data_IF_824857703167
#
_entry.id   IF_824857703167
#
_cell.length_a   1.000
_cell.length_b   1.000
_cell.length_c   1.000
_cell.angle_alpha   90.00
_cell.angle_beta   90.00
_cell.angle_gamma   90.00
#
_symmetry.space_group_name_H-M   'P 1'
#
loop_
_entity.id
_entity.type
_entity.pdbx_description
1 polymer ?
#
# COMPACT_ATOMS: atom_id res chain seq x y z
N UNK A 1 -1.64 -22.19 -44.11
CA UNK A 1 -2.45 -21.04 -44.25
C UNK A 1 -4.01 -21.91 -44.18
N UNK A 2 -4.73 -22.36 -42.70
CA UNK A 2 -5.93 -23.29 -42.91
C UNK A 2 -7.03 -22.91 -41.58
N UNK A 3 -7.49 -21.67 -41.72
CA UNK A 3 -8.26 -21.76 -40.72
C UNK A 3 -9.83 -22.16 -40.98
N UNK A 4 -10.00 -23.56 -39.97
CA UNK A 4 -10.81 -24.40 -39.53
C UNK A 4 -12.17 -23.53 -39.34
N UNK A 5 -12.93 -23.14 -39.91
CA UNK A 5 -14.47 -22.58 -39.47
C UNK A 5 -15.12 -24.05 -38.74
N UNK A 6 -15.22 -24.16 -37.78
CA UNK A 6 -16.54 -24.74 -36.72
C UNK A 6 -17.43 -23.86 -36.64
N UNK A 7 -18.54 -23.96 -38.06
CA UNK A 7 -20.01 -23.79 -37.39
C UNK A 7 -20.22 -24.64 -36.58
N UNK A 8 -20.87 -24.07 -35.71
CA UNK A 8 -21.92 -24.76 -34.63
C UNK A 8 -23.52 -25.18 -35.35
N UNK A 9 -23.28 -26.37 -35.27
CA UNK A 9 -25.05 -27.14 -36.36
C UNK A 9 -25.79 -27.19 -35.12
N UNK A 10 -26.75 -26.56 -34.85
CA UNK A 10 -27.81 -26.77 -33.95
C UNK A 10 -29.07 -27.03 -34.70
N UNK A 11 -29.10 -28.75 -34.29
CA UNK A 11 -30.42 -29.70 -34.98
C UNK A 11 -31.57 -28.65 -34.69
N UNK A 12 -32.52 -28.03 -35.89
CA UNK A 12 -33.83 -27.99 -35.34
C UNK A 12 -34.62 -29.20 -35.93
N UNK A 13 -35.44 -29.57 -34.38
CA UNK A 13 -36.61 -30.66 -34.77
C UNK A 13 -37.92 -29.35 -35.13
N UNK A 14 -38.83 -29.29 -35.90
CA UNK A 14 -40.44 -29.01 -35.74
C UNK A 14 -40.39 -28.63 -37.09
N UNK A 15 -42.11 -29.78 -37.60
CA UNK A 15 -42.35 -29.27 -38.38
C UNK A 15 -43.63 -28.75 -38.87
N UNK A 16 -43.92 -27.92 -39.80
CA UNK A 16 -44.57 -27.41 -40.82
C UNK A 16 -45.69 -26.49 -39.82
N UNK A 17 -46.22 -25.54 -40.27
CA UNK A 17 -47.05 -24.62 -40.64
C UNK A 17 -47.49 -22.93 -40.20
N UNK A 18 -47.31 -22.42 -42.01
CA UNK A 18 -48.25 -21.81 -42.08
C UNK A 18 -48.14 -19.67 -41.29
N UNK A 19 -47.56 -19.17 -41.84
CA UNK A 19 -47.85 -17.25 -42.07
C UNK A 19 -47.51 -16.51 -41.57
N UNK A 20 -46.28 -15.79 -41.42
CA UNK A 20 -45.75 -15.16 -40.85
C UNK A 20 -46.62 -13.64 -40.23
N UNK A 21 -46.74 -13.29 -39.07
CA UNK A 21 -45.06 -12.14 -38.68
C UNK A 21 -44.31 -12.83 -37.99
N UNK A 22 -43.09 -12.19 -37.81
CA UNK A 22 -41.69 -12.77 -37.54
C UNK A 22 -41.72 -11.60 -36.23
N UNK A 23 -41.89 -11.75 -35.07
CA UNK A 23 -41.48 -10.86 -33.88
C UNK A 23 -39.97 -10.62 -33.89
N UNK A 24 -39.33 -9.76 -34.32
CA UNK A 24 -37.39 -9.34 -34.40
C UNK A 24 -37.30 -8.87 -33.19
N UNK A 25 -37.44 -9.95 -32.15
CA UNK A 25 -36.60 -9.67 -31.09
C UNK A 25 -35.25 -9.21 -30.92
N UNK A 26 -34.73 -8.18 -31.46
CA UNK A 26 -32.89 -7.76 -31.31
C UNK A 26 -32.64 -8.12 -30.32
N UNK A 27 -31.79 -9.63 -30.53
CA UNK A 27 -30.55 -9.63 -29.45
C UNK A 27 -29.47 -8.77 -29.40
N UNK A 28 -30.08 -7.79 -28.75
CA UNK A 28 -28.75 -6.66 -28.26
C UNK A 28 -27.63 -7.00 -26.53
N UNK A 29 -27.78 -8.53 -26.35
CA UNK A 29 -27.03 -9.01 -25.32
C UNK A 29 -25.60 -9.44 -25.28
N UNK A 30 -25.57 -10.11 -26.69
CA UNK A 30 -23.94 -10.87 -26.47
C UNK A 30 -22.80 -10.54 -27.06
N UNK A 31 -22.65 -9.10 -27.47
CA UNK A 31 -21.26 -8.68 -27.83
C UNK A 31 -20.64 -7.95 -26.76
N UNK A 32 -21.79 -7.23 -26.05
CA UNK A 32 -21.11 -6.36 -24.76
C UNK A 32 -20.45 -7.53 -23.61
N UNK A 33 -21.22 -7.96 -23.54
CA UNK A 33 -20.99 -9.58 -22.54
C UNK A 33 -19.51 -10.14 -22.83
N UNK A 34 -19.44 -10.47 -24.25
CA UNK A 34 -18.17 -11.07 -24.65
C UNK A 34 -16.78 -10.22 -24.56
N UNK A 35 -16.98 -8.90 -24.59
CA UNK A 35 -16.30 -7.71 -24.51
C UNK A 35 -15.60 -7.47 -23.29
N UNK A 36 -16.52 -7.48 -22.38
CA UNK A 36 -16.40 -7.64 -21.12
C UNK A 36 -15.58 -8.79 -20.33
N UNK A 37 -15.89 -9.93 -21.02
CA UNK A 37 -15.34 -10.82 -20.43
C UNK A 37 -14.13 -11.14 -20.89
N UNK A 38 -13.36 -10.84 -22.16
CA UNK A 38 -12.15 -10.64 -22.69
C UNK A 38 -11.53 -9.54 -22.02
N UNK A 39 -11.75 -8.31 -21.99
CA UNK A 39 -11.19 -7.40 -20.80
C UNK A 39 -10.70 -7.82 -19.33
N UNK A 40 -11.84 -9.32 -19.17
CA UNK A 40 -11.64 -9.45 -17.52
C UNK A 40 -10.72 -10.07 -17.65
N UNK A 41 -10.42 -11.07 -18.53
CA UNK A 41 -9.55 -12.01 -18.60
C UNK A 41 -8.27 -11.17 -19.04
N UNK A 42 -8.09 -10.57 -19.67
CA UNK A 42 -6.93 -9.48 -19.73
C UNK A 42 -6.26 -8.72 -18.48
N UNK A 43 -7.35 -8.36 -17.92
CA UNK A 43 -7.26 -7.61 -16.51
C UNK A 43 -6.34 -8.83 -15.18
N UNK A 44 -7.15 -9.91 -15.35
CA UNK A 44 -6.56 -10.71 -14.42
C UNK A 44 -5.27 -11.24 -14.92
N UNK A 45 -4.69 -11.57 -16.08
CA UNK A 45 -3.37 -11.38 -16.45
C UNK A 45 -2.23 -10.50 -15.98
N UNK A 46 -2.91 -9.07 -16.27
CA UNK A 46 -1.78 -8.35 -16.01
C UNK A 46 -1.87 -7.94 -14.20
N UNK A 47 -2.82 -8.19 -13.64
CA UNK A 47 -2.98 -8.44 -12.24
C UNK A 47 -2.17 -9.55 -11.82
N UNK A 48 -1.93 -10.42 -12.18
CA UNK A 48 -1.89 -11.55 -11.66
C UNK A 48 0.23 -11.29 -11.98
N UNK A 49 0.24 -11.00 -13.00
CA UNK A 49 1.90 -10.40 -13.49
C UNK A 49 2.53 -9.56 -12.17
N UNK A 50 1.43 -8.66 -11.97
CA UNK A 50 1.82 -7.19 -11.04
C UNK A 50 1.83 -7.83 -9.76
N UNK A 51 1.06 -9.10 -8.96
CA UNK A 51 1.30 -9.28 -8.09
C UNK A 51 2.64 -10.20 -7.80
N UNK A 52 2.78 -11.34 -8.79
CA UNK A 52 3.74 -11.88 -9.10
C UNK A 52 5.11 -11.33 -8.90
N UNK A 53 5.06 -9.86 -9.28
CA UNK A 53 6.68 -8.81 -9.16
C UNK A 53 6.87 -8.09 -7.66
N UNK A 54 5.18 -8.06 -6.92
CA UNK A 54 5.29 -7.72 -6.18
C UNK A 54 5.61 -8.36 -4.91
N UNK A 55 5.06 -9.87 -5.09
CA UNK A 55 5.68 -10.93 -3.87
C UNK A 55 7.46 -11.19 -4.03
N UNK A 56 7.56 -11.37 -5.40
CA UNK A 56 9.22 -11.21 -6.05
C UNK A 56 10.41 -10.08 -5.21
N UNK A 57 9.55 -8.89 -5.32
CA UNK A 57 9.93 -7.47 -4.94
C UNK A 57 10.11 -8.11 -3.24
N UNK A 58 9.36 -8.61 -2.59
CA UNK A 58 9.54 -8.73 -0.85
C UNK A 58 10.41 -9.89 -0.57
N UNK A 59 10.18 -10.77 -1.69
CA UNK A 59 11.56 -12.24 -1.58
C UNK A 59 13.00 -11.47 -1.44
N UNK A 60 12.93 -10.44 -2.10
CA UNK A 60 14.19 -10.36 -2.85
C UNK A 60 14.86 -9.07 -1.69
N UNK A 61 13.97 -8.41 -1.20
CA UNK A 61 13.85 -7.55 0.18
C UNK A 61 14.59 -8.23 1.34
N UNK A 62 14.07 -9.47 1.30
CA UNK A 62 13.81 -10.18 2.72
C UNK A 62 15.65 -10.86 2.65
N UNK A 63 16.68 -10.87 1.59
CA UNK A 63 17.58 -11.64 1.35
C UNK A 63 18.63 -10.86 2.31
N UNK A 64 17.86 -9.00 1.43
CA UNK A 64 19.27 -8.23 2.28
C UNK A 64 18.84 -6.87 3.04
N UNK A 65 17.89 -7.59 3.83
CA UNK A 65 17.03 -7.11 5.06
C UNK A 65 18.38 -6.73 6.25
N UNK A 66 18.87 -8.02 6.55
CA UNK A 66 20.26 -7.79 7.53
C UNK A 66 20.96 -6.80 7.14
N UNK A 67 21.31 -6.74 5.88
CA UNK A 67 22.61 -5.36 5.70
C UNK A 67 21.39 -3.93 5.74
N UNK A 68 20.09 -4.08 5.44
CA UNK A 68 19.57 -2.72 5.61
C UNK A 68 19.52 -2.45 6.86
N UNK A 69 19.45 -3.43 8.00
CA UNK A 69 19.21 -3.14 9.21
C UNK A 69 20.29 -2.74 10.28
N UNK A 70 21.27 -3.13 9.64
CA UNK A 70 22.87 -2.77 9.73
C UNK A 70 23.01 -1.20 9.52
N UNK A 71 22.69 -1.05 8.08
CA UNK A 71 23.30 0.20 7.61
C UNK A 71 22.68 1.41 8.22
N UNK A 72 20.55 1.19 8.74
CA UNK A 72 20.04 2.23 9.12
C UNK A 72 20.52 2.27 10.57
N UNK A 73 21.03 1.52 11.26
CA UNK A 73 21.57 1.49 13.05
C UNK A 73 22.74 2.07 12.45
N UNK A 74 23.54 1.81 12.12
CA UNK A 74 24.91 2.78 11.37
C UNK A 74 24.78 4.59 11.39
N UNK A 75 23.85 5.02 10.88
CA UNK A 75 23.01 6.28 10.11
C UNK A 75 22.14 6.70 11.43
N UNK A 76 21.84 5.72 12.95
CA UNK A 76 21.82 6.62 14.05
C UNK A 76 22.85 7.69 14.21
N UNK A 77 24.51 7.37 14.14
CA UNK A 77 25.27 8.08 14.67
C UNK A 77 25.92 9.08 13.82
N UNK A 78 25.00 9.46 12.51
CA UNK A 78 25.43 10.50 12.20
C UNK A 78 25.60 11.70 11.97
N UNK A 79 26.35 12.50 10.77
CA UNK A 79 27.14 13.82 12.06
C UNK A 79 25.76 14.83 11.30
N UNK A 80 25.00 14.37 9.94
CA UNK A 80 23.87 14.97 9.53
C UNK A 80 22.47 14.50 10.10
N UNK A 81 21.84 15.42 10.88
CA UNK A 81 20.95 15.36 10.89
C UNK A 81 19.77 14.84 10.22
N UNK A 82 19.31 15.03 8.38
CA UNK A 82 18.83 13.77 7.53
C UNK A 82 19.18 12.80 7.77
N UNK A 83 20.21 12.18 7.65
CA UNK A 83 20.51 11.22 7.35
C UNK A 83 19.95 10.33 8.85
N UNK A 84 20.15 10.60 10.26
CA UNK A 84 19.29 10.01 11.03
C UNK A 84 18.02 10.15 11.29
N UNK A 85 17.45 10.86 10.66
CA UNK A 85 15.82 11.26 10.75
C UNK A 85 15.61 10.22 9.72
N UNK A 86 16.11 10.01 8.41
CA UNK A 86 16.33 8.53 7.51
C UNK A 86 15.83 7.35 8.72
N UNK A 87 17.46 7.31 8.99
CA UNK A 87 17.60 5.71 9.36
C UNK A 87 16.45 5.68 10.66
N UNK A 88 16.09 6.57 11.35
CA UNK A 88 15.10 6.33 12.24
C UNK A 88 13.74 5.82 11.75
N UNK A 89 13.15 6.99 10.65
CA UNK A 89 11.87 6.74 9.93
C UNK A 89 11.69 5.11 9.36
N UNK A 90 13.52 4.71 8.42
CA UNK A 90 13.53 3.30 7.91
C UNK A 90 13.05 2.49 9.62
N UNK A 91 13.47 2.68 10.67
CA UNK A 91 13.42 1.82 11.88
C UNK A 91 11.98 1.44 12.39
N UNK A 92 11.11 3.00 12.30
CA UNK A 92 9.75 2.75 12.71
C UNK A 92 9.29 1.80 11.46
N UNK A 93 9.14 2.12 9.93
CA UNK A 93 8.79 1.18 9.20
C UNK A 93 9.10 -0.10 9.26
N UNK A 94 10.23 -0.43 9.81
CA UNK A 94 10.67 -1.83 9.98
C UNK A 94 9.59 -2.43 10.74
N UNK A 95 10.07 -1.84 12.11
CA UNK A 95 9.77 -2.65 13.70
C UNK A 95 7.65 -2.41 13.52
N UNK A 96 7.11 -1.31 13.20
CA UNK A 96 6.21 -1.30 13.28
C UNK A 96 5.05 -1.77 12.22
N UNK A 97 5.73 -1.41 11.08
CA UNK A 97 4.37 -1.63 9.80
C UNK A 97 4.08 -0.21 10.06
N UNK A 98 4.23 0.49 9.89
CA UNK A 98 3.50 1.96 10.41
C UNK A 98 3.87 2.86 8.44
N UNK A 99 2.68 2.74 7.83
CA UNK A 99 2.81 3.54 6.02
C UNK A 99 3.88 4.67 6.27
N UNK A 100 4.50 4.62 5.05
CA UNK A 100 5.57 5.97 4.73
C UNK A 100 4.60 7.25 5.22
N UNK A 101 3.25 7.21 4.33
CA UNK A 101 2.87 8.78 4.36
C UNK A 101 3.39 9.70 3.41
N UNK A 102 2.29 10.25 2.67
CA UNK A 102 2.83 11.00 1.20
C UNK A 102 2.63 12.74 1.99
N UNK A 103 3.12 13.30 1.31
CA UNK A 103 3.02 14.92 1.41
C UNK A 103 1.61 15.44 1.31
N UNK A 104 0.85 15.78 2.16
CA UNK A 104 -0.58 16.15 1.99
C UNK A 104 -0.53 17.63 0.97
N UNK A 105 -2.01 17.83 0.25
CA UNK A 105 -1.99 18.51 -0.22
C UNK A 105 -1.64 19.66 -0.01
N UNK A 106 -1.79 21.26 -0.59
CA UNK A 106 -2.24 22.56 -0.35
C UNK A 106 -3.70 22.10 0.27
N UNK A 107 -4.36 22.74 1.21
CA UNK A 107 -5.56 22.66 1.78
C UNK A 107 -5.93 21.55 2.02
N UNK A 108 -5.95 20.48 2.35
CA UNK A 108 -6.01 18.94 2.91
C UNK A 108 -5.86 19.57 3.85
N UNK A 109 -6.98 19.74 5.03
CA UNK A 109 -6.97 19.74 6.41
C UNK A 109 -7.36 18.07 7.38
N UNK A 110 -7.24 17.13 6.86
CA UNK A 110 -6.87 15.75 7.07
C UNK A 110 -6.34 15.65 8.64
N UNK A 111 -6.27 15.03 9.08
CA UNK A 111 -5.02 14.92 10.74
C UNK A 111 -4.50 13.79 9.74
N UNK A 112 -5.04 12.81 9.13
CA UNK A 112 -4.15 11.63 8.93
C UNK A 112 -2.88 11.40 8.91
N UNK A 113 -1.25 10.54 9.53
CA UNK A 113 -0.36 11.06 9.28
C UNK A 113 -0.05 9.74 8.88
N UNK A 114 1.61 9.23 8.36
CA UNK A 114 2.17 8.48 8.02
C UNK A 114 3.55 8.22 8.88
N UNK A 115 4.57 7.43 8.89
CA UNK A 115 5.69 8.17 8.95
C UNK A 115 6.42 9.05 9.16
N UNK A 116 6.65 9.23 7.72
CA UNK A 116 7.50 10.57 6.98
C UNK A 116 6.58 11.92 7.06
N UNK A 117 5.25 11.98 7.80
CA UNK A 117 4.60 12.93 8.24
C UNK A 117 4.14 12.93 9.87
N UNK A 118 4.75 12.30 10.05
CA UNK A 118 4.47 12.65 11.91
C UNK A 118 4.75 13.94 12.01
N UNK A 119 4.14 14.37 13.34
CA UNK A 119 4.72 16.08 13.59
C UNK A 119 5.00 15.67 15.74
N UNK A 120 4.88 16.48 16.00
CA UNK A 120 5.30 16.49 17.82
C UNK A 120 3.95 15.74 18.14
N UNK A 121 2.87 16.46 17.80
CA UNK A 121 1.88 15.98 18.74
C UNK A 121 1.13 14.09 18.92
N UNK A 122 2.09 14.19 18.05
CA UNK A 122 1.74 12.12 17.55
C UNK A 122 2.68 11.30 18.75
N UNK A 123 3.48 11.78 18.98
CA UNK A 123 4.60 11.09 20.02
C UNK A 123 4.58 11.53 21.12
N UNK A 124 4.71 11.38 22.24
CA UNK A 124 5.02 11.35 23.43
C UNK A 124 6.05 10.70 23.92
N UNK A 125 7.16 10.96 24.77
CA UNK A 125 8.86 10.74 24.77
C UNK A 125 8.72 10.40 26.28
N UNK A 126 9.10 8.89 26.72
CA UNK A 126 8.72 8.38 28.39
C UNK A 126 10.28 8.31 28.25
N UNK A 127 10.87 9.00 29.30
CA UNK A 127 12.36 8.80 29.40
C UNK A 127 13.06 8.44 31.07
N UNK A 128 13.14 7.43 31.62
CA UNK A 128 13.37 6.96 32.51
C UNK A 128 14.64 6.61 33.22
N UNK A 129 15.63 6.49 33.67
CA UNK A 129 17.11 5.96 34.07
C UNK A 129 17.48 4.73 32.94
N UNK A 130 16.52 3.83 32.82
CA UNK A 130 17.13 2.36 32.21
C UNK A 130 16.03 2.18 31.31
N UNK A 131 15.20 2.97 30.89
CA UNK A 131 13.78 2.20 30.65
C UNK A 131 13.25 3.62 29.61
N UNK A 132 13.91 3.70 27.94
CA UNK A 132 12.98 4.37 27.08
C UNK A 132 11.92 4.14 26.29
N UNK A 133 11.15 4.59 26.66
CA UNK A 133 9.50 4.10 26.04
C UNK A 133 9.33 5.38 25.01
N UNK A 134 8.48 5.10 23.62
CA UNK A 134 7.67 6.01 22.78
C UNK A 134 6.37 5.64 22.80
N UNK A 135 5.19 6.61 22.94
CA UNK A 135 4.59 6.24 22.48
C UNK A 135 3.83 6.96 20.96
N UNK A 136 2.94 6.14 20.02
CA UNK A 136 2.68 6.64 19.35
C UNK A 136 1.42 7.13 18.92
N UNK A 137 0.45 8.06 18.49
CA UNK A 137 -0.99 8.26 18.69
C UNK A 137 -0.99 9.24 17.40
N UNK A 138 -1.76 8.88 16.69
CA UNK A 138 -2.14 9.30 15.35
C UNK A 138 -3.28 8.97 14.81
N UNK A 139 -4.18 9.38 14.28
CA UNK A 139 -5.01 8.52 12.60
C UNK A 139 -4.13 8.27 11.44
N UNK A 140 -4.27 7.45 11.01
CA UNK A 140 -3.86 6.35 10.14
C UNK A 140 -4.57 6.92 8.48
N UNK A 141 -4.38 5.65 7.45
CA UNK A 141 -5.01 5.85 6.09
C UNK A 141 -6.48 5.45 6.67
N UNK A 142 -8.09 6.67 6.15
CA UNK A 142 -9.20 5.83 6.54
C UNK A 142 -9.35 6.37 7.73
N UNK A 143 -8.99 7.23 8.63
CA UNK A 143 -9.06 8.12 10.14
C UNK A 143 -9.03 6.68 11.13
N UNK A 144 -8.54 5.90 10.46
CA UNK A 144 -8.42 4.52 11.82
C UNK A 144 -6.93 5.19 12.41
N UNK A 145 -7.61 5.03 13.90
CA UNK A 145 -6.27 5.74 15.29
C UNK A 145 -5.45 4.37 15.19
N UNK A 146 -4.00 4.91 15.42
CA UNK A 146 -2.82 4.23 15.89
C UNK A 146 -2.61 4.87 16.99
N UNK A 147 -2.45 3.46 17.91
CA UNK A 147 -2.05 4.13 19.14
C UNK A 147 -0.91 2.42 19.44
N UNK A 148 -0.31 3.49 20.19
CA UNK A 148 1.48 1.80 20.41
C UNK A 148 2.22 2.47 21.13
N UNK A 149 2.80 1.49 22.11
CA UNK A 149 3.91 2.38 23.30
C UNK A 149 4.85 1.33 23.23
N UNK A 150 5.60 1.65 22.71
CA UNK A 150 7.48 0.71 22.67
C UNK A 150 8.17 0.93 23.17
N UNK A 151 9.28 0.03 23.61
CA UNK A 151 10.46 0.14 23.99
C UNK A 151 11.64 0.22 22.99
N UNK A 152 12.01 1.62 23.03
CA UNK A 152 13.18 1.80 21.72
C UNK A 152 14.74 1.57 22.27
N UNK A 153 15.97 1.71 21.49
CA UNK A 153 17.15 2.00 21.97
C UNK A 153 17.44 3.12 22.34
N UNK A 154 18.03 3.18 23.18
CA UNK A 154 18.59 4.50 24.04
C UNK A 154 19.39 5.61 22.67
N UNK A 155 19.92 5.57 21.60
CA UNK A 155 20.37 6.52 20.73
C UNK A 155 18.84 6.59 19.95
N UNK A 156 17.44 5.75 19.52
CA UNK A 156 16.57 6.21 18.58
C UNK A 156 15.89 7.12 19.49
N UNK A 157 15.72 7.11 21.23
CA UNK A 157 15.41 7.82 22.12
C UNK A 157 15.95 9.19 21.93
N UNK A 158 16.81 9.23 22.32
CA UNK A 158 18.06 10.40 22.30
C UNK A 158 18.02 11.58 20.73
N UNK A 159 17.64 10.60 19.64
CA UNK A 159 17.61 11.12 18.36
C UNK A 159 16.27 11.60 17.99
N UNK A 160 15.28 11.26 18.71
CA UNK A 160 13.91 11.49 18.91
C UNK A 160 13.26 13.02 19.61
N UNK A 161 13.97 12.84 20.64
CA UNK A 161 14.04 13.68 21.41
C UNK A 161 14.61 15.54 21.13
N UNK A 162 15.78 15.06 20.06
CA UNK A 162 16.70 15.91 19.25
C UNK A 162 15.64 16.56 18.28
N UNK A 163 15.03 15.84 17.60
CA UNK A 163 14.21 16.18 16.64
C UNK A 163 12.68 16.72 17.24
N UNK A 164 12.58 16.75 18.59
CA UNK A 164 11.33 17.24 19.04
C UNK A 164 11.47 18.44 19.70
N UNK A 165 12.99 18.47 19.94
CA UNK A 165 13.41 19.99 20.82
C UNK A 165 13.49 20.78 19.82
N UNK A 166 13.67 21.10 18.57
CA UNK A 166 14.24 21.65 17.34
C UNK A 166 13.20 22.41 16.60
N UNK A 167 11.45 21.99 16.62
CA UNK A 167 10.38 22.10 16.68
C UNK A 167 9.59 22.90 17.60
N UNK A 168 8.85 24.36 17.37
CA UNK A 168 7.13 24.80 17.67
C UNK A 168 6.08 23.62 17.68
N UNK A 169 5.27 23.76 18.75
CA UNK A 169 4.14 23.04 19.09
C UNK A 169 3.59 23.20 17.77
N UNK A 170 3.88 23.50 16.95
CA UNK A 170 2.86 23.91 15.32
C UNK A 170 3.40 23.09 14.12
N UNK A 171 4.40 22.85 14.37
CA UNK A 171 4.95 22.48 13.01
C UNK A 171 4.70 20.51 13.27
#
# INVERSE_FOLDING_TARGET
MSLNNRECNTQKKGIAGSNGSIDLKRGRGSHHHCLDKLVQEQLADLQETRDKQKYDKARNLATCLGKIREQYRMDFKADEDKIRQRAVALYLIDTLGIRVGNRKKEGDTSETAGCCSLRKKHLKLYGEKNNHMVEFDFLGKGSIRYSNKISVDEIVYSNLQRFLKNKSDEG
#
